data_IF_182566976041
#
_entry.id   IF_182566976041
#
_cell.length_a   1.000
_cell.length_b   1.000
_cell.length_c   1.000
_cell.angle_alpha   90.00
_cell.angle_beta   90.00
_cell.angle_gamma   90.00
#
_symmetry.space_group_name_H-M   'P 1'
#
loop_
_entity.id
_entity.type
_entity.pdbx_description
1 polymer ?
#
# COMPACT_ATOMS: atom_id res chain seq x y z
N UNK A 1 12.27 -12.75 -1.41
CA UNK A 1 10.89 -12.76 -1.37
C UNK A 1 10.53 -10.92 -1.17
N UNK A 2 9.85 -10.53 -2.54
CA UNK A 2 9.77 -9.05 -2.90
C UNK A 2 8.52 -8.39 -2.06
N UNK A 3 9.74 -7.19 -1.35
CA UNK A 3 8.06 -6.25 -0.96
C UNK A 3 8.25 -4.61 -1.07
N UNK A 4 8.14 -4.69 -2.43
CA UNK A 4 8.34 -3.48 -3.16
C UNK A 4 7.33 -2.13 -3.82
N UNK A 5 7.54 -1.41 -3.30
CA UNK A 5 6.58 0.03 -3.88
C UNK A 5 7.35 0.77 -5.37
N UNK A 6 6.62 0.23 -6.32
CA UNK A 6 6.92 1.41 -7.56
C UNK A 6 6.35 2.18 -7.43
N UNK A 7 6.79 3.56 -8.08
CA UNK A 7 6.08 4.78 -7.59
C UNK A 7 5.87 5.04 -9.17
N UNK A 8 4.54 5.09 -9.91
CA UNK A 8 4.03 5.43 -10.92
C UNK A 8 3.95 7.16 -11.34
N UNK A 9 3.37 7.36 -10.19
CA UNK A 9 3.86 9.30 -10.45
C UNK A 9 3.33 9.71 -9.22
N UNK A 10 3.96 10.83 -8.86
CA UNK A 10 3.91 11.53 -7.33
C UNK A 10 3.30 12.78 -7.72
N UNK A 11 2.56 13.47 -8.30
CA UNK A 11 2.25 14.94 -8.78
C UNK A 11 0.79 15.04 -8.58
N UNK A 12 0.01 16.46 -7.62
CA UNK A 12 -1.36 16.38 -7.32
C UNK A 12 -1.85 16.97 -8.44
N UNK A 13 -2.92 17.19 -8.31
CA UNK A 13 -4.18 17.77 -8.82
C UNK A 13 -4.15 18.31 -10.39
N UNK A 14 -2.89 19.40 -11.07
CA UNK A 14 -2.59 19.93 -12.27
C UNK A 14 -1.21 18.76 -13.07
N UNK A 15 -1.67 18.48 -14.40
CA UNK A 15 -0.36 17.33 -15.11
C UNK A 15 0.45 18.49 -14.97
N UNK A 16 1.64 17.78 -14.96
CA UNK A 16 3.11 18.40 -15.70
C UNK A 16 3.70 17.40 -16.40
N UNK A 17 4.72 18.42 -16.80
CA UNK A 17 5.66 17.18 -18.46
C UNK A 17 6.66 16.84 -17.21
N UNK A 18 6.80 16.89 -16.15
CA UNK A 18 7.99 15.42 -15.88
C UNK A 18 7.31 14.78 -14.80
N UNK A 19 5.71 14.80 -14.15
CA UNK A 19 5.01 14.04 -13.08
C UNK A 19 3.83 13.47 -13.32
N UNK A 20 3.81 12.60 -13.40
CA UNK A 20 2.34 11.69 -13.30
C UNK A 20 1.30 11.96 -12.13
N UNK A 21 0.15 12.06 -12.40
CA UNK A 21 -0.28 12.25 -11.15
C UNK A 21 -0.97 11.06 -10.60
N UNK A 22 -1.22 10.76 -8.94
CA UNK A 22 -0.77 10.02 -8.06
C UNK A 22 -1.23 7.86 -8.62
N UNK A 23 0.04 7.51 -8.26
CA UNK A 23 -0.34 6.30 -8.98
C UNK A 23 0.78 5.04 -8.58
N UNK A 24 0.71 4.32 -7.79
CA UNK A 24 1.42 3.22 -7.25
C UNK A 24 1.12 1.73 -7.35
N UNK A 25 2.21 0.49 -7.61
CA UNK A 25 2.31 -0.59 -7.79
C UNK A 25 3.21 -1.14 -6.62
N UNK A 26 2.35 -2.12 -5.70
CA UNK A 26 3.00 -3.12 -4.41
C UNK A 26 3.20 -4.08 -5.13
N UNK A 27 4.35 -4.53 -5.05
CA UNK A 27 4.38 -6.46 -5.10
C UNK A 27 4.71 -6.43 -3.77
N UNK A 28 3.97 -7.70 -3.44
CA UNK A 28 4.00 -8.18 -1.78
C UNK A 28 4.16 -9.87 -2.13
N UNK A 29 4.89 -10.18 -2.29
CA UNK A 29 5.33 -11.84 -1.59
C UNK A 29 4.20 -12.56 -3.31
N UNK A 30 4.82 -11.59 -4.44
CA UNK A 30 4.24 -11.60 -5.96
C UNK A 30 3.04 -11.42 -6.06
N UNK A 31 2.37 -10.65 -4.98
CA UNK A 31 1.05 -10.14 -5.55
C UNK A 31 1.04 -8.72 -5.20
N UNK A 32 0.52 -8.12 -6.81
CA UNK A 32 0.37 -7.11 -7.44
C UNK A 32 -0.99 -6.11 -6.77
N UNK A 33 -0.53 -5.23 -6.70
CA UNK A 33 -1.92 -3.83 -5.85
C UNK A 33 -1.72 -2.84 -6.52
N UNK A 34 -2.21 -2.19 -7.21
CA UNK A 34 -2.70 -1.05 -7.53
C UNK A 34 -3.41 -0.14 -6.76
N UNK A 35 -2.49 1.42 -6.29
CA UNK A 35 -2.71 1.92 -5.18
C UNK A 35 -3.00 3.31 -6.21
N UNK A 36 -4.33 3.72 -6.23
CA UNK A 36 -4.52 5.13 -6.84
C UNK A 36 -4.22 5.15 -8.61
N UNK A 37 -4.91 5.10 -9.49
CA UNK A 37 -4.83 5.28 -10.84
C UNK A 37 -5.35 6.68 -11.62
N UNK A 38 -4.21 7.57 -11.09
CA UNK A 38 -4.19 8.92 -11.93
C UNK A 38 -4.38 9.03 -13.95
N UNK A 39 -4.43 9.87 -14.42
CA UNK A 39 -4.40 9.78 -15.56
C UNK A 39 -3.15 9.40 -16.11
N UNK A 40 -2.83 8.44 -17.10
CA UNK A 40 -1.79 8.32 -17.96
C UNK A 40 -1.04 6.52 -16.89
N UNK A 41 -1.57 6.52 -16.36
CA UNK A 41 -0.52 4.94 -14.97
C UNK A 41 -0.84 3.93 -16.09
N UNK A 42 -1.32 3.62 -16.79
CA UNK A 42 -1.37 2.33 -17.95
C UNK A 42 0.13 3.00 -18.67
N UNK A 43 0.43 4.16 -19.12
CA UNK A 43 1.79 4.45 -20.00
C UNK A 43 3.09 4.17 -19.14
N UNK A 44 2.57 4.88 -17.79
CA UNK A 44 4.11 4.53 -16.36
C UNK A 44 4.41 3.25 -16.06
N UNK A 45 3.00 2.58 -16.18
CA UNK A 45 3.41 0.96 -16.02
C UNK A 45 4.41 -0.18 -17.01
N UNK A 46 4.17 0.65 -18.01
CA UNK A 46 4.63 0.08 -19.64
C UNK A 46 5.97 0.29 -20.01
N UNK A 47 6.20 2.19 -19.18
CA UNK A 47 7.79 2.50 -19.65
C UNK A 47 8.29 1.80 -18.24
N UNK A 48 7.90 1.60 -17.16
CA UNK A 48 8.51 1.00 -15.98
C UNK A 48 8.58 -0.15 -15.42
N UNK A 49 8.37 -1.18 -16.55
CA UNK A 49 7.77 -2.65 -16.89
C UNK A 49 7.12 -3.38 -15.99
N UNK A 50 6.07 -2.86 -15.58
CA UNK A 50 5.08 -3.14 -13.80
C UNK A 50 4.44 -4.27 -14.88
N UNK A 51 4.24 -5.41 -14.46
CA UNK A 51 3.48 -6.18 -15.18
C UNK A 51 1.88 -6.01 -14.67
N UNK A 52 1.21 -5.07 -15.46
CA UNK A 52 -0.09 -4.80 -15.48
C UNK A 52 -1.15 -6.31 -14.95
N UNK A 53 -0.39 -6.91 -16.12
CA UNK A 53 -1.93 -8.59 -16.19
C UNK A 53 -1.34 -9.19 -15.01
N UNK A 54 -0.55 -8.62 -13.93
CA UNK A 54 -0.67 -9.67 -12.54
C UNK A 54 -1.35 -8.85 -11.38
N UNK A 55 -1.90 -7.82 -11.97
CA UNK A 55 -2.55 -6.64 -11.14
C UNK A 55 -4.49 -7.05 -10.62
N UNK A 56 -4.82 -7.92 -10.50
CA UNK A 56 -5.73 -7.98 -9.87
C UNK A 56 -7.10 -7.46 -8.98
N UNK A 57 -6.47 -6.17 -8.34
CA UNK A 57 -6.91 -5.40 -6.85
C UNK A 57 -6.11 -4.05 -7.49
N UNK A 58 -7.40 -3.08 -7.36
CA UNK A 58 -6.82 -1.86 -7.49
C UNK A 58 -7.70 -1.39 -6.31
N UNK A 59 -6.87 0.13 -5.59
CA UNK A 59 -7.51 0.44 -4.11
C UNK A 59 -7.25 2.08 -4.81
N UNK A 60 -8.85 2.96 -4.46
CA UNK A 60 -8.43 3.97 -4.86
C UNK A 60 -9.03 4.79 -3.84
N UNK A 61 -8.12 5.70 -3.17
CA UNK A 61 -8.20 6.76 -1.84
C UNK A 61 -9.45 7.20 -1.71
N UNK A 62 -9.64 7.96 -3.00
CA UNK A 62 -10.50 9.19 -3.31
C UNK A 62 -11.15 9.31 -4.72
N UNK A 63 -12.29 10.08 -5.41
CA UNK A 63 -12.62 10.04 -6.49
C UNK A 63 -12.54 11.57 -6.73
N UNK A 64 -10.98 12.07 -6.49
CA UNK A 64 -10.71 12.94 -7.30
C UNK A 64 -9.85 12.91 -9.14
N UNK A 65 -10.23 13.65 -10.06
CA UNK A 65 -9.56 13.31 -11.07
C UNK A 65 -8.24 12.80 -11.24
N UNK A 66 -7.05 12.95 -10.77
CA UNK A 66 -5.61 12.85 -10.04
C UNK A 66 -5.46 11.34 -9.62
N UNK A 67 -6.67 10.94 -8.75
CA UNK A 67 -6.31 9.72 -8.62
C UNK A 67 -7.06 8.34 -9.57
N UNK A 68 -8.77 9.29 -9.93
CA UNK A 68 -9.68 7.98 -10.80
C UNK A 68 -9.42 8.31 -12.40
N UNK A 69 -8.55 9.32 -13.17
CA UNK A 69 -8.95 9.38 -14.48
C UNK A 69 -8.16 8.15 -15.70
N UNK A 70 -6.95 8.04 -15.00
CA UNK A 70 -5.95 6.38 -15.84
C UNK A 70 -7.31 5.40 -15.64
N UNK A 71 -7.86 5.10 -14.77
CA UNK A 71 -8.82 3.96 -14.56
C UNK A 71 -9.52 3.47 -15.80
N UNK A 72 -10.40 4.61 -16.35
CA UNK A 72 -11.13 3.95 -17.60
C UNK A 72 -10.16 3.09 -18.71
N UNK A 73 -8.81 4.16 -18.98
CA UNK A 73 -8.31 3.67 -19.85
C UNK A 73 -7.29 2.28 -19.85
N UNK A 74 -6.97 2.01 -19.01
CA UNK A 74 -6.38 1.35 -18.17
C UNK A 74 -7.32 0.03 -17.88
N UNK A 75 -8.76 -0.18 -17.60
CA UNK A 75 -9.76 -1.06 -17.99
C UNK A 75 -10.56 -1.08 -19.33
N UNK A 76 -10.28 -0.44 -20.78
CA UNK A 76 -10.40 -0.51 -22.08
C UNK A 76 -8.63 -1.35 -22.45
N UNK A 77 -7.63 -0.94 -21.80
CA UNK A 77 -6.79 -1.70 -22.20
C UNK A 77 -6.49 -3.04 -21.93
N UNK A 78 -6.74 -3.83 -20.58
CA UNK A 78 -7.08 -4.90 -20.33
C UNK A 78 -7.98 -5.29 -20.82
N UNK A 79 -9.19 -4.69 -21.60
CA UNK A 79 -10.05 -6.03 -22.63
C UNK A 79 -9.66 -5.62 -23.81
N UNK A 80 -8.72 -4.68 -24.23
CA UNK A 80 -8.10 -4.91 -25.68
C UNK A 80 -6.95 -6.14 -25.44
N UNK A 81 -6.51 -6.81 -23.95
CA UNK A 81 -5.35 -7.71 -24.24
C UNK A 81 -6.24 -8.93 -23.83
N UNK A 82 -7.45 -8.85 -23.83
CA UNK A 82 -7.80 -10.17 -23.39
C UNK A 82 -7.96 -10.28 -22.28
N UNK A 83 -7.77 -9.82 -21.36
CA UNK A 83 -7.60 -10.22 -19.81
C UNK A 83 -9.24 -11.31 -19.19
N UNK A 84 -8.60 -12.38 -18.94
CA UNK A 84 -9.90 -13.05 -18.34
C UNK A 84 -9.74 -13.43 -16.98
N UNK A 85 -9.04 -13.18 -16.01
CA UNK A 85 -8.78 -13.08 -14.66
C UNK A 85 -9.45 -11.87 -14.36
N UNK A 86 -10.57 -11.87 -12.95
CA UNK A 86 -11.02 -10.93 -12.43
C UNK A 86 -10.56 -9.63 -11.86
N UNK A 87 -11.24 -8.95 -11.63
CA UNK A 87 -10.54 -7.72 -11.28
C UNK A 87 -11.84 -7.10 -10.02
N UNK A 88 -10.84 -6.76 -8.99
CA UNK A 88 -11.23 -5.97 -7.76
C UNK A 88 -10.95 -4.79 -7.83
N UNK A 89 -12.14 -3.64 -7.41
CA UNK A 89 -12.19 -2.19 -7.48
C UNK A 89 -12.04 -1.91 -6.45
N UNK A 90 -11.86 -1.38 -4.93
CA UNK A 90 -12.01 -0.98 -4.13
C UNK A 90 -11.84 0.82 -3.64
N UNK A 91 -13.44 1.48 -3.57
CA UNK A 91 -13.26 2.97 -3.71
C UNK A 91 -14.64 3.24 -3.46
N UNK A 92 -14.76 4.35 -3.60
CA UNK A 92 -16.32 4.80 -3.63
C UNK A 92 -17.58 4.02 -3.94
N UNK A 93 -18.51 4.13 -3.49
CA UNK A 93 -19.47 3.88 -3.87
C UNK A 93 -19.91 4.51 -5.33
N UNK A 94 -19.87 5.54 -5.79
CA UNK A 94 -19.68 6.84 -6.94
C UNK A 94 -19.02 5.99 -7.68
N UNK A 95 -17.74 5.45 -7.40
CA UNK A 95 -16.98 5.36 -8.50
C UNK A 95 -17.31 4.09 -9.28
N UNK A 96 -18.08 2.92 -9.02
CA UNK A 96 -19.10 2.17 -9.39
C UNK A 96 -19.65 2.81 -10.68
N UNK A 97 -20.64 3.65 -10.42
CA UNK A 97 -21.54 4.59 -10.95
C UNK A 97 -20.68 5.06 -12.36
N UNK A 98 -19.80 5.68 -12.40
CA UNK A 98 -19.06 6.34 -13.25
C UNK A 98 -18.32 5.50 -14.22
N UNK A 99 -17.29 4.46 -13.68
CA UNK A 99 -16.85 3.64 -14.17
C UNK A 99 -17.57 2.64 -15.47
N UNK A 100 -18.61 2.06 -14.75
CA UNK A 100 -19.67 1.08 -15.28
C UNK A 100 -20.40 2.24 -16.49
N UNK A 101 -20.98 3.73 -16.09
CA UNK A 101 -22.04 4.07 -17.17
C UNK A 101 -20.66 4.86 -18.77
N UNK A 102 -18.89 4.78 -17.99
CA UNK A 102 -18.17 5.13 -19.30
C UNK A 102 -17.81 3.32 -19.72
N UNK A 103 -18.04 2.56 -19.79
CA UNK A 103 -17.85 1.29 -19.89
C UNK A 103 -19.20 0.67 -21.09
N UNK A 104 -20.07 1.23 -20.47
CA UNK A 104 -21.15 1.18 -21.31
C UNK A 104 -21.48 1.92 -22.70
N UNK A 105 -21.21 3.41 -22.18
CA UNK A 105 -20.97 4.27 -23.34
C UNK A 105 -20.22 4.67 -24.56
N UNK A 106 -18.74 3.66 -24.33
CA UNK A 106 -17.25 3.61 -25.28
C UNK A 106 -17.85 1.51 -25.38
N UNK A 107 -19.14 1.09 -25.34
CA UNK A 107 -19.21 -0.53 -25.58
C UNK A 107 -18.44 -1.18 -25.49
N UNK A 108 -17.05 -1.49 -24.54
CA UNK A 108 -16.54 -2.42 -24.05
C UNK A 108 -16.64 -3.30 -23.62
N UNK A 109 -16.20 -4.25 -25.19
CA UNK A 109 -16.20 -5.69 -24.87
C UNK A 109 -15.19 -6.17 -24.09
N UNK A 110 -15.23 -6.51 -22.50
CA UNK A 110 -14.61 -7.06 -21.87
C UNK A 110 -14.95 -9.09 -21.53
N UNK A 111 -13.96 -9.83 -21.52
CA UNK A 111 -13.98 -10.93 -20.84
C UNK A 111 -13.34 -10.97 -19.58
N UNK A 112 -14.05 -10.40 -18.53
CA UNK A 112 -13.39 -10.68 -17.10
C UNK A 112 -14.51 -9.77 -16.34
N UNK A 113 -14.27 -10.40 -14.82
CA UNK A 113 -15.87 -9.44 -14.15
C UNK A 113 -14.61 -8.34 -13.45
N UNK A 114 -15.67 -7.29 -12.94
CA UNK A 114 -15.24 -5.95 -12.50
C UNK A 114 -16.13 -6.20 -10.87
N UNK A 115 -15.32 -6.74 -9.66
CA UNK A 115 -16.12 -6.19 -8.88
C UNK A 115 -16.27 -5.19 -7.83
N UNK A 116 -17.10 -4.33 -7.41
CA UNK A 116 -16.97 -3.29 -6.89
C UNK A 116 -17.03 -3.46 -5.72
N UNK A 117 -15.98 -2.73 -4.35
CA UNK A 117 -15.83 -2.98 -3.14
C UNK A 117 -15.82 -1.10 -2.66
N UNK A 118 -17.17 -1.16 -1.88
CA UNK A 118 -17.29 -0.21 -1.11
C UNK A 118 -16.40 0.24 0.04
N UNK A 119 -15.34 1.62 0.11
CA UNK A 119 -14.68 1.22 1.69
C UNK A 119 -14.44 2.04 2.27
N UNK A 120 -15.39 3.39 2.44
CA UNK A 120 -15.27 4.52 2.99
C UNK A 120 -15.99 4.22 4.52
N UNK A 121 -15.49 4.26 5.50
CA UNK A 121 -16.11 4.08 7.27
C UNK A 121 -15.33 4.88 7.81
N UNK A 122 -15.85 4.73 9.33
CA UNK A 122 -15.56 5.53 10.48
C UNK A 122 -13.86 5.09 11.10
N UNK A 123 -14.00 3.82 10.85
CA UNK A 123 -13.24 2.83 11.28
C UNK A 123 -12.08 2.39 10.69
N UNK A 124 -10.91 0.82 11.03
CA UNK A 124 -10.87 1.08 10.02
C UNK A 124 -11.27 -1.11 9.72
N UNK A 125 -11.31 -1.14 8.05
CA UNK A 125 -12.03 -2.12 7.99
C UNK A 125 -11.00 -3.32 6.64
N UNK A 126 -11.00 -4.28 6.94
CA UNK A 126 -10.07 -5.20 6.26
C UNK A 126 -10.87 -5.30 5.03
N UNK A 127 -10.08 -5.06 3.88
CA UNK A 127 -10.33 -4.96 2.09
C UNK A 127 -9.68 -6.16 1.38
N UNK A 128 -9.09 -6.74 1.72
CA UNK A 128 -8.29 -7.92 1.34
C UNK A 128 -7.86 -8.68 2.32
N UNK A 129 -7.98 -9.75 1.72
CA UNK A 129 -7.21 -10.83 3.03
C UNK A 129 -6.89 -12.36 2.42
N UNK A 130 -5.51 -12.93 2.22
CA UNK A 130 -5.30 -14.19 1.91
C UNK A 130 -4.20 -15.29 2.91
N UNK A 131 -3.58 -16.01 2.49
CA UNK A 131 -2.92 -16.71 3.69
C UNK A 131 -1.22 -15.83 3.31
N UNK A 132 -1.06 -15.11 2.75
CA UNK A 132 0.23 -14.43 3.00
C UNK A 132 0.25 -12.84 3.57
N UNK A 133 -1.11 -12.02 2.80
CA UNK A 133 -1.04 -10.72 3.36
C UNK A 133 -2.92 -10.24 3.40
N UNK A 134 -2.69 -9.26 4.45
CA UNK A 134 -3.81 -8.57 4.88
C UNK A 134 -3.94 -7.24 4.62
N UNK A 135 -5.20 -6.83 3.74
CA UNK A 135 -4.95 -5.10 3.37
C UNK A 135 -6.30 -4.56 4.34
N UNK A 136 -5.75 -3.28 4.60
CA UNK A 136 -6.74 -2.96 5.53
C UNK A 136 -6.95 -1.09 4.70
N UNK A 137 -8.38 -0.53 4.78
CA UNK A 137 -8.46 1.05 4.74
C UNK A 137 -8.99 1.61 6.58
N UNK A 138 -8.20 2.52 6.07
CA UNK A 138 -8.49 3.71 7.09
C UNK A 138 -8.58 5.04 7.30
N UNK A 139 -9.42 5.58 7.55
CA UNK A 139 -10.01 7.24 7.25
C UNK A 139 -8.99 8.25 7.45
N UNK A 140 -9.11 8.84 6.45
CA UNK A 140 -8.21 10.00 6.34
C UNK A 140 -8.99 11.16 6.43
N UNK A 141 -8.47 12.84 6.46
CA UNK A 141 -9.03 13.97 6.41
C UNK A 141 -9.07 15.04 5.17
N UNK A 142 -10.08 14.76 4.37
CA UNK A 142 -9.99 15.76 3.07
C UNK A 142 -11.27 16.39 2.84
N UNK A 143 -11.21 17.09 3.63
CA UNK A 143 -12.41 18.06 3.73
C UNK A 143 -14.23 17.07 3.64
N UNK A 144 -14.90 17.52 2.63
CA UNK A 144 -16.48 16.45 2.53
C UNK A 144 -16.07 15.30 1.74
N UNK A 145 -14.79 15.32 0.95
CA UNK A 145 -14.39 14.54 0.08
C UNK A 145 -14.43 13.01 1.34
N UNK A 146 -15.05 11.93 0.93
CA UNK A 146 -14.35 10.58 1.69
C UNK A 146 -12.89 10.16 1.43
N UNK A 147 -12.09 10.53 1.61
CA UNK A 147 -10.34 9.38 1.36
C UNK A 147 -10.23 8.65 2.53
N UNK A 148 -9.42 7.74 1.96
CA UNK A 148 -8.82 6.60 2.98
C UNK A 148 -7.48 6.07 2.25
N UNK A 149 -7.28 5.89 3.54
CA UNK A 149 -5.06 5.31 3.65
C UNK A 149 -5.57 4.09 3.61
N UNK A 150 -4.47 3.12 3.16
CA UNK A 150 -4.14 1.74 3.14
C UNK A 150 -3.21 1.05 3.63
N UNK A 151 -3.41 0.32 4.33
CA UNK A 151 -2.19 -0.70 5.05
C UNK A 151 -2.40 -2.29 4.61
N UNK A 152 -0.99 -2.09 4.37
CA UNK A 152 -0.78 -3.90 3.52
C UNK A 152 0.59 -4.59 4.34
N UNK A 153 -0.10 -5.55 4.84
CA UNK A 153 1.26 -6.19 5.79
C UNK A 153 1.08 -7.35 5.82
N UNK A 154 2.03 -7.92 5.54
CA UNK A 154 2.39 -9.62 6.04
C UNK A 154 1.65 -10.20 6.78
N UNK A 155 1.22 -11.59 6.59
CA UNK A 155 0.71 -12.14 8.10
C UNK A 155 2.01 -12.91 8.57
N UNK A 156 2.07 -13.25 9.75
CA UNK A 156 2.74 -13.93 10.17
C UNK A 156 2.92 -15.62 9.37
N UNK A 157 3.97 -15.57 10.01
CA UNK A 157 4.23 -17.08 8.97
C UNK A 157 4.42 -18.34 9.57
N UNK A 158 4.41 -19.34 9.32
CA UNK A 158 4.62 -20.67 10.62
C UNK A 158 6.55 -20.29 11.13
N UNK A 159 6.75 -21.26 11.95
CA UNK A 159 7.87 -21.48 12.20
C UNK A 159 8.46 -22.19 11.25
N UNK A 160 9.89 -22.57 11.58
CA UNK A 160 10.69 -23.35 10.63
C UNK A 160 11.21 -24.32 11.72
N UNK A 161 11.06 -25.66 11.17
CA UNK A 161 11.40 -26.71 11.91
C UNK A 161 12.78 -27.12 12.32
N UNK A 162 13.51 -27.34 13.25
CA UNK A 162 14.70 -28.29 13.27
C UNK A 162 14.55 -29.41 13.08
N UNK A 163 14.80 -30.41 11.93
CA UNK A 163 14.97 -31.63 11.92
C UNK A 163 15.88 -32.29 12.42
N UNK A 164 16.95 -31.91 12.74
CA UNK A 164 17.45 -32.61 13.75
C UNK A 164 17.39 -32.83 15.33
N UNK A 165 16.58 -31.90 16.09
CA UNK A 165 16.36 -31.78 17.17
C UNK A 165 15.25 -32.27 16.87
N UNK A 166 14.15 -32.71 16.02
CA UNK A 166 13.05 -33.26 15.81
C UNK A 166 13.30 -34.89 15.95
N UNK A 167 13.95 -35.30 15.54
CA UNK A 167 14.24 -36.28 15.40
C UNK A 167 15.34 -36.86 16.48
N UNK A 168 16.23 -36.09 17.02
CA UNK A 168 16.59 -36.38 18.78
C UNK A 168 15.52 -36.60 19.63
N UNK A 169 14.41 -36.08 19.63
CA UNK A 169 13.27 -35.94 20.24
C UNK A 169 12.07 -37.01 19.85
N UNK A 170 12.26 -37.56 18.89
CA UNK A 170 11.38 -38.68 18.09
C UNK A 170 9.96 -37.98 17.92
N UNK A 171 10.22 -36.79 17.46
CA UNK A 171 8.95 -36.13 17.11
C UNK A 171 7.59 -36.62 16.12
N UNK A 172 6.93 -37.17 16.56
CA UNK A 172 5.67 -37.54 15.43
C UNK A 172 5.18 -36.50 14.84
N UNK A 173 5.08 -37.26 12.89
CA UNK A 173 4.53 -36.22 12.25
C UNK A 173 3.50 -35.59 12.63
N UNK A 174 2.49 -36.13 13.18
CA UNK A 174 1.48 -35.53 13.94
C UNK A 174 1.62 -34.19 14.68
N UNK A 175 2.41 -34.18 15.40
CA UNK A 175 2.65 -32.77 15.97
C UNK A 175 3.57 -31.59 14.99
N UNK A 176 3.85 -32.00 14.22
CA UNK A 176 4.54 -30.63 13.00
C UNK A 176 4.35 -29.79 12.77
N UNK A 177 2.78 -30.06 13.00
CA UNK A 177 1.78 -28.85 12.56
C UNK A 177 1.53 -27.66 13.85
N UNK A 178 1.48 -28.37 14.97
CA UNK A 178 1.02 -27.61 16.04
C UNK A 178 2.88 -26.58 16.48
N UNK A 179 3.71 -27.96 16.10
CA UNK A 179 5.21 -26.87 16.16
C UNK A 179 5.49 -25.42 15.50
N UNK A 180 4.84 -25.83 14.19
CA UNK A 180 4.46 -24.40 13.39
C UNK A 180 4.06 -23.27 13.80
N UNK A 181 2.69 -23.67 14.14
CA UNK A 181 1.99 -22.94 14.96
C UNK A 181 2.24 -22.18 16.60
N UNK A 182 3.72 -22.60 17.00
CA UNK A 182 4.12 -22.45 18.01
C UNK A 182 4.09 -23.06 19.57
N UNK A 183 2.98 -23.94 19.50
CA UNK A 183 2.74 -25.04 20.69
C UNK A 183 3.92 -25.93 21.31
N UNK A 184 4.40 -26.17 22.16
CA UNK A 184 5.13 -26.88 22.83
C UNK A 184 4.99 -28.41 22.56
N UNK A 185 6.04 -29.33 22.62
CA UNK A 185 5.91 -30.97 22.60
C UNK A 185 5.77 -31.41 23.14
N UNK A 186 4.86 -32.53 23.87
CA UNK A 186 4.77 -33.69 24.94
C UNK A 186 4.93 -34.41 24.67
N UNK A 187 6.04 -35.27 25.37
CA UNK A 187 6.91 -36.79 25.01
C UNK A 187 5.57 -37.84 25.69
N UNK A 188 5.67 -39.02 25.14
CA UNK A 188 4.76 -40.10 25.79
C UNK A 188 5.22 -40.01 27.32
N UNK A 189 5.89 -39.94 28.13
CA UNK A 189 6.66 -40.20 29.14
C UNK A 189 6.00 -38.53 30.07
N UNK A 190 5.47 -37.87 29.39
CA UNK A 190 4.51 -36.69 29.63
C UNK A 190 6.00 -35.13 29.93
N UNK A 191 6.96 -35.32 29.33
CA UNK A 191 8.03 -34.12 29.55
C UNK A 191 7.63 -33.33 27.97
N UNK A 192 7.59 -31.64 28.43
CA UNK A 192 7.76 -31.02 27.95
C UNK A 192 8.78 -30.20 27.16
N UNK A 193 8.74 -30.37 25.75
CA UNK A 193 10.31 -30.00 25.20
C UNK A 193 10.10 -28.74 24.63
N UNK A 194 10.49 -27.21 24.86
CA UNK A 194 9.73 -26.10 24.60
C UNK A 194 9.58 -26.01 22.89
N UNK A 195 8.56 -25.52 22.74
CA UNK A 195 8.70 -25.16 20.59
C UNK A 195 10.42 -24.45 20.32
N UNK A 196 10.33 -23.43 21.11
CA UNK A 196 11.78 -22.55 20.52
C UNK A 196 12.95 -23.05 20.42
N UNK A 197 13.10 -24.56 21.17
CA UNK A 197 14.13 -25.49 21.02
C UNK A 197 13.89 -26.30 19.72
N UNK A 198 12.97 -26.92 19.31
CA UNK A 198 12.19 -27.28 18.09
C UNK A 198 12.43 -27.11 17.36
N UNK A 199 11.81 -24.90 16.82
CA UNK A 199 11.92 -24.43 15.93
C UNK A 199 12.85 -23.10 15.97
N UNK A 200 12.63 -22.76 14.65
CA UNK A 200 13.40 -21.22 14.45
C UNK A 200 11.84 -20.55 14.37
N UNK A 201 12.23 -19.19 15.15
CA UNK A 201 11.53 -17.99 14.74
C UNK A 201 11.50 -17.88 13.16
N UNK A 202 9.93 -17.38 12.83
CA UNK A 202 10.04 -16.99 11.13
C UNK A 202 10.49 -15.40 11.25
N UNK A 203 11.01 -15.11 9.97
CA UNK A 203 11.29 -13.49 9.70
C UNK A 203 10.21 -12.77 9.88
N UNK A 204 10.61 -11.35 10.36
CA UNK A 204 9.57 -10.50 10.97
C UNK A 204 8.60 -10.06 9.70
N UNK A 205 7.28 -9.85 10.10
CA UNK A 205 6.55 -9.39 9.07
C UNK A 205 6.66 -7.75 8.41
N UNK A 206 6.40 -7.24 7.20
CA UNK A 206 6.67 -6.42 6.65
C UNK A 206 5.21 -5.73 6.22
N UNK A 207 5.36 -3.92 6.48
CA UNK A 207 4.47 -3.49 6.18
C UNK A 207 4.81 -2.23 5.57
N UNK A 208 3.39 -2.21 4.47
CA UNK A 208 3.28 -0.43 4.04
C UNK A 208 2.25 0.30 4.07
N UNK A 209 2.13 1.53 4.63
CA UNK A 209 1.19 2.37 4.60
C UNK A 209 1.01 3.19 3.40
N UNK A 210 -0.20 3.61 3.62
CA UNK A 210 -0.10 4.87 1.92
C UNK A 210 -1.56 5.90 2.35
N UNK A 211 -0.56 7.12 2.57
CA UNK A 211 -1.68 8.71 3.34
C UNK A 211 -1.12 9.54 2.01
N UNK A 212 -2.18 9.22 1.47
CA UNK A 212 -2.50 10.50 0.62
C UNK A 212 -3.09 11.66 0.67
N UNK A 213 -3.65 12.46 0.09
CA UNK A 213 -4.42 13.53 0.35
C UNK A 213 -5.43 14.00 1.92
N UNK A 214 -4.86 14.45 2.57
CA UNK A 214 -5.13 14.61 4.07
C UNK A 214 -4.42 15.79 4.97
N UNK A 215 -5.32 16.75 5.50
CA UNK A 215 -4.99 17.42 6.50
C UNK A 215 -4.03 16.45 7.72
N UNK A 216 -3.27 16.78 8.15
CA UNK A 216 -2.97 16.27 9.96
C UNK A 216 -3.98 15.50 10.71
N UNK A 217 -3.67 14.45 10.67
CA UNK A 217 -4.93 13.78 11.32
C UNK A 217 -4.44 12.67 12.37
N UNK A 218 -4.10 13.12 13.18
CA UNK A 218 -3.46 12.36 14.48
C UNK A 218 -4.45 10.86 14.92
N UNK A 219 -5.60 10.98 14.57
CA UNK A 219 -6.30 9.38 14.51
C UNK A 219 -5.73 8.55 13.83
N UNK A 220 -4.99 8.21 12.62
CA UNK A 220 -4.24 7.67 12.26
C UNK A 220 -2.80 6.62 12.71
N UNK A 221 -2.42 8.07 13.80
CA UNK A 221 -0.79 7.40 14.09
C UNK A 221 -0.94 5.90 14.77
N UNK A 222 -1.68 5.58 15.99
CA UNK A 222 -2.02 4.07 15.96
C UNK A 222 -2.05 3.29 14.97
N UNK A 223 -2.58 3.58 13.79
CA UNK A 223 -2.83 2.47 12.55
C UNK A 223 -1.47 2.65 11.97
N UNK A 224 -0.79 3.51 11.82
CA UNK A 224 0.43 3.41 11.13
C UNK A 224 1.56 2.83 12.21
N UNK A 225 1.32 3.00 13.27
CA UNK A 225 2.45 2.05 14.56
C UNK A 225 3.42 1.29 13.95
N UNK A 226 4.62 1.57 13.75
CA UNK A 226 6.17 0.33 13.48
C UNK A 226 5.52 0.12 12.38
N UNK A 227 5.10 1.34 11.47
CA UNK A 227 5.33 0.54 9.93
C UNK A 227 6.75 0.83 9.14
N UNK A 228 7.00 -0.41 8.28
CA UNK A 228 8.08 -0.21 7.60
C UNK A 228 8.40 0.50 6.26
N UNK A 229 7.46 1.01 5.84
CA UNK A 229 7.42 1.81 5.15
C UNK A 229 6.30 2.93 4.84
N UNK A 230 6.07 4.09 4.80
CA UNK A 230 4.90 5.22 5.04
C UNK A 230 4.99 5.77 3.68
N UNK A 231 3.98 6.05 2.58
CA UNK A 231 4.26 7.09 1.92
C UNK A 231 2.95 7.84 2.27
N UNK A 232 3.48 9.33 2.37
CA UNK A 232 2.77 10.18 2.93
C UNK A 232 2.28 11.67 1.93
N UNK A 233 1.51 12.31 1.22
CA UNK A 233 1.39 13.55 0.98
C UNK A 233 2.17 14.53 1.80
N UNK A 234 2.85 15.45 0.77
CA UNK A 234 3.38 16.32 1.15
C UNK A 234 3.30 17.75 -0.19
N UNK A 235 1.96 17.80 -0.13
CA UNK A 235 1.69 17.99 -1.36
C UNK A 235 2.37 20.07 -1.05
N UNK A 236 2.63 20.31 0.19
CA UNK A 236 2.93 21.84 0.48
C UNK A 236 4.31 21.96 1.22
N UNK A 237 5.15 23.07 1.27
CA UNK A 237 6.00 23.22 2.32
C UNK A 237 4.98 24.04 3.48
N UNK A 238 5.91 24.33 4.81
CA UNK A 238 5.63 25.05 5.61
C UNK A 238 5.33 26.40 5.45
N UNK A 239 5.67 27.06 4.54
CA UNK A 239 5.36 28.49 3.60
C UNK A 239 4.03 28.48 3.85
N UNK A 240 3.31 27.45 3.27
CA UNK A 240 1.89 27.36 2.43
C UNK A 240 0.75 26.73 3.58
N UNK A 241 1.19 26.75 5.11
CA UNK A 241 0.50 25.53 5.86
C UNK A 241 -0.86 26.07 6.08
N UNK A 242 -0.92 27.62 5.45
CA UNK A 242 -2.34 28.62 5.87
C UNK A 242 -3.05 27.71 4.02
N UNK A 243 -2.28 27.52 3.50
CA UNK A 243 -3.21 26.33 1.56
C UNK A 243 -3.55 25.21 1.93
N UNK A 244 -2.38 24.66 2.57
CA UNK A 244 -2.65 23.16 2.80
C UNK A 244 -3.74 22.77 3.79
N UNK A 245 -4.23 23.73 4.94
CA UNK A 245 -4.97 23.79 6.02
C UNK A 245 -6.32 23.47 5.14
N UNK A 246 -6.36 24.86 4.23
CA UNK A 246 -7.34 25.37 3.54
C UNK A 246 -8.02 24.27 2.03
N UNK A 247 -7.29 23.61 1.61
CA UNK A 247 -7.41 22.44 0.66
C UNK A 247 -7.32 20.88 1.44
N UNK A 248 -7.47 20.91 2.66
CA UNK A 248 -6.92 19.90 3.24
C UNK A 248 -5.70 18.87 3.10
N UNK A 249 -4.73 19.48 2.45
CA UNK A 249 -3.72 18.71 2.32
C UNK A 249 -2.65 18.94 3.53
N UNK A 250 -1.34 18.23 3.67
CA UNK A 250 -0.24 18.06 4.33
C UNK A 250 0.85 18.98 3.88
N UNK A 251 1.76 19.72 4.95
CA UNK A 251 3.14 20.14 4.64
C UNK A 251 4.38 18.97 5.04
N UNK A 252 5.30 19.09 4.14
CA UNK A 252 6.22 18.45 4.07
C UNK A 252 6.19 17.82 5.97
N UNK A 253 6.88 18.76 6.25
CA UNK A 253 6.80 18.97 8.19
C UNK A 253 6.46 18.35 8.87
N UNK A 254 4.56 18.47 8.48
CA UNK A 254 3.74 17.46 8.65
C UNK A 254 3.62 16.46 8.66
N UNK A 255 4.26 15.83 7.22
CA UNK A 255 4.13 13.95 6.99
C UNK A 255 5.21 13.96 7.73
N UNK A 256 6.37 14.23 8.01
CA UNK A 256 7.17 13.93 8.46
C UNK A 256 6.74 13.87 10.31
N UNK A 257 6.17 14.67 10.46
CA UNK A 257 5.78 14.41 11.73
C UNK A 257 4.77 13.17 12.38
N UNK A 258 3.98 12.75 11.45
CA UNK A 258 3.10 11.50 11.44
C UNK A 258 4.13 10.50 11.46
N UNK A 259 5.52 10.24 10.56
CA UNK A 259 6.30 9.21 10.44
C UNK A 259 6.52 9.16 11.70
N UNK A 260 7.46 10.29 12.68
CA UNK A 260 8.07 10.34 13.92
C UNK A 260 6.96 9.77 14.79
N UNK A 261 6.06 10.31 14.77
CA UNK A 261 4.95 10.18 15.80
C UNK A 261 4.60 8.64 15.90
N UNK A 262 4.23 7.80 14.69
CA UNK A 262 3.95 7.02 14.12
C UNK A 262 5.24 5.57 14.54
N UNK A 263 6.79 6.11 14.63
CA UNK A 263 7.88 5.10 14.66
C UNK A 263 8.07 4.69 13.64
N UNK A 264 7.45 5.10 12.29
CA UNK A 264 7.72 4.67 10.79
C UNK A 264 9.30 4.40 10.88
N UNK A 265 9.62 3.61 9.96
CA UNK A 265 10.92 3.30 9.86
C UNK A 265 11.84 4.08 8.59
N UNK A 266 10.66 4.24 7.47
CA UNK A 266 10.77 5.23 6.15
C UNK A 266 10.27 5.89 5.77
N UNK A 267 10.31 6.93 5.48
CA UNK A 267 9.11 7.90 4.87
C UNK A 267 9.18 8.40 3.40
N UNK A 268 8.19 8.19 2.79
CA UNK A 268 7.97 8.66 1.34
C UNK A 268 7.32 9.62 1.21
N UNK A 269 7.64 10.90 0.91
CA UNK A 269 6.65 12.05 0.33
C UNK A 269 6.67 12.71 -0.97
N UNK A 270 5.40 12.90 -0.99
CA UNK A 270 5.08 12.58 -2.59
C UNK A 270 3.42 13.68 -2.62
N UNK A 271 2.87 13.21 -3.77
CA UNK A 271 1.62 14.04 -4.27
C UNK A 271 1.98 15.62 -4.13
N UNK A 272 3.39 16.27 -4.45
CA UNK A 272 3.66 17.24 -4.58
C UNK A 272 2.89 18.34 -5.71
N UNK A 273 3.28 19.87 -5.15
CA UNK A 273 1.90 20.78 -6.01
C UNK A 273 2.68 21.12 -7.26
N UNK A 274 2.53 21.00 -8.24
CA UNK A 274 3.05 21.41 -9.79
C UNK A 274 3.85 22.93 -9.56
N UNK A 275 3.15 23.42 -8.34
CA UNK A 275 3.56 24.88 -8.25
C UNK A 275 5.03 25.17 -8.32
N UNK A 276 5.85 23.70 -7.61
CA UNK A 276 6.86 23.30 -6.53
C UNK A 276 7.52 23.08 -8.76
N UNK A 277 8.79 23.29 -9.18
CA UNK A 277 9.76 22.50 -9.66
C UNK A 277 10.72 22.08 -9.15
N UNK A 278 11.18 22.10 -8.22
CA UNK A 278 12.49 21.65 -7.65
C UNK A 278 11.67 21.29 -6.55
N UNK A 279 12.18 19.87 -5.76
CA UNK A 279 11.66 19.04 -4.47
C UNK A 279 12.36 18.84 -3.21
N UNK A 280 13.87 19.44 -3.54
CA UNK A 280 15.00 19.57 -2.58
C UNK A 280 14.36 20.23 -1.11
N UNK A 281 13.85 21.61 -1.63
CA UNK A 281 12.65 22.35 0.06
C UNK A 281 11.97 21.07 0.58
N UNK A 282 11.14 20.10 -0.13
CA UNK A 282 10.44 19.31 0.67
C UNK A 282 11.08 18.61 1.16
N UNK A 283 12.45 18.33 0.56
CA UNK A 283 13.14 17.08 1.34
C UNK A 283 14.05 17.13 2.39
N UNK A 284 14.53 18.53 2.22
CA UNK A 284 15.38 19.03 3.44
C UNK A 284 14.42 19.67 4.66
N UNK A 285 12.97 20.19 4.45
CA UNK A 285 12.05 20.20 5.42
C UNK A 285 11.63 19.00 6.25
N UNK A 286 11.33 18.31 5.05
CA UNK A 286 10.42 16.47 6.12
C UNK A 286 12.23 15.87 7.10
N UNK A 287 13.64 15.53 6.14
CA UNK A 287 14.51 15.32 6.88
C UNK A 287 14.37 16.35 8.02
N UNK A 288 14.54 17.14 8.60
CA UNK A 288 14.49 17.60 9.55
C UNK A 288 14.03 17.57 10.91
N UNK A 289 12.87 16.72 10.44
CA UNK A 289 12.07 16.08 11.38
C UNK A 289 12.38 14.53 11.26
N UNK A 290 12.23 14.36 10.24
CA UNK A 290 12.66 12.67 10.32
C UNK A 290 13.44 12.02 9.40
N UNK A 291 14.97 11.89 9.85
CA UNK A 291 15.62 11.76 9.14
C UNK A 291 15.68 10.83 7.94
N UNK A 292 14.99 9.89 7.84
CA UNK A 292 14.83 8.44 6.54
C UNK A 292 13.83 8.73 5.67
N UNK A 293 14.09 10.17 5.25
CA UNK A 293 12.72 10.65 4.42
C UNK A 293 13.34 10.39 2.91
N UNK A 294 12.66 10.58 1.99
CA UNK A 294 12.75 10.12 0.65
C UNK A 294 11.56 10.64 -0.04
N UNK A 295 12.59 11.36 -1.72
CA UNK A 295 11.16 11.88 -1.93
C UNK A 295 10.42 10.73 -3.18
N UNK A 296 9.22 10.90 -3.71
CA UNK A 296 8.55 10.11 -4.47
C UNK A 296 9.07 10.52 -6.06
N UNK A 297 9.83 9.62 -6.93
CA UNK A 297 9.68 10.04 -7.93
C UNK A 297 9.63 8.89 -9.49
N UNK A 298 8.98 9.34 -10.15
CA UNK A 298 8.30 8.67 -10.88
C UNK A 298 9.31 7.59 -11.36
N UNK A 299 8.72 5.98 -11.26
CA UNK A 299 9.93 4.75 -11.65
C UNK A 299 10.69 4.55 -10.86
N UNK A 300 10.83 5.49 -9.73
CA UNK A 300 11.61 4.96 -8.41
C UNK A 300 10.55 3.76 -7.60
N UNK A 301 11.92 2.74 -7.13
CA UNK A 301 11.44 1.70 -6.31
C UNK A 301 12.09 1.77 -4.69
N UNK A 302 10.93 0.86 -3.88
CA UNK A 302 11.57 1.24 -2.65
C UNK A 302 11.15 -0.40 -2.35
N UNK A 303 12.43 -0.86 -1.43
CA UNK A 303 12.20 -2.07 -0.86
C UNK A 303 12.31 -2.07 0.28
N UNK A 304 11.51 -3.01 0.59
CA UNK A 304 11.06 -3.22 2.63
C UNK A 304 12.41 -4.79 2.58
N UNK A 305 13.12 -5.04 2.65
CA UNK A 305 14.38 -5.77 3.13
C UNK A 305 14.08 -6.66 4.31
N UNK A 306 14.03 -7.65 4.19
CA UNK A 306 13.95 -8.75 5.52
C UNK A 306 15.30 -8.71 6.27
N UNK A 307 14.96 -8.07 7.34
CA UNK A 307 16.05 -8.41 8.54
C UNK A 307 16.54 -9.97 8.72
N UNK A 308 17.39 -10.06 8.56
CA UNK A 308 17.68 -11.37 8.82
C UNK A 308 18.52 -11.91 10.23
#
# INVERSE_FOLDING_TARGET
MKFEVTILGSNSALPTTKRYPTAQVLNVLERFFLIDCGEGTQIQMKRFRVPMSRINHIFISHTHGDHIFGLIGLLSTYALQGRKSDLHIYGHSKLEKLITFQLELLETKKQYNIYFHTIFGKETQTLFEDDKVIVQSFPLKHGAMPCAGFLFKEKDRPRTLNADLLDYYNVPIRCRQSLKMGEDFVTEEGEVIPNKKLTKDPPPTRSYAFCTDTAPYKKIIPILENVDLLYHEATFLKTEAKLAKATYHSTAEQAAKVADEANAKKLIIGHFSSRFKTLNAHLEEAKSVFENTHLAEDGKKFSIELNR
#
